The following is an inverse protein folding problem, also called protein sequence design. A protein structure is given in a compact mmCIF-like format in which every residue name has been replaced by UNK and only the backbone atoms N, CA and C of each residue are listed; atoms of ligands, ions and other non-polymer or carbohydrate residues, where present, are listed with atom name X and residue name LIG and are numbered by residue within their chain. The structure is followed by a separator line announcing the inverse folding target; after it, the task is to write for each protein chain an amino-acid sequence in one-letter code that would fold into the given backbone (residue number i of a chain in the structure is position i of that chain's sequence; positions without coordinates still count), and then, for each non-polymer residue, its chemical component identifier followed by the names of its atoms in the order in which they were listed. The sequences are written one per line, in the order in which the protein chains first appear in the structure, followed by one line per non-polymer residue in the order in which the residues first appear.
data_IF_716231301227
#
_entry.id   IF_716231301227
#
_cell.length_a   1.000
_cell.length_b   1.000
_cell.length_c   1.000
_cell.angle_alpha   90.00
_cell.angle_beta   90.00
_cell.angle_gamma   90.00
#
_symmetry.space_group_name_H-M   'P 1'
#
loop_
_entity.id
_entity.type
_entity.pdbx_description
1 polymer ?
#
# COMPACT_ATOMS: atom_id res chain seq x y z
N UNK A 1 -16.18 -4.73 -21.62
CA UNK A 1 -14.55 -4.47 -20.89
C UNK A 1 -14.48 -5.13 -19.43
N UNK A 2 -13.75 -6.37 -19.35
CA UNK A 2 -13.98 -7.13 -17.96
C UNK A 2 -12.58 -6.96 -17.39
N UNK A 3 -12.51 -6.64 -16.52
CA UNK A 3 -11.28 -6.25 -15.59
C UNK A 3 -11.05 -7.04 -14.21
N UNK A 4 -9.96 -7.90 -13.79
CA UNK A 4 -9.53 -8.71 -12.93
C UNK A 4 -8.60 -7.59 -12.32
N UNK A 5 -8.83 -6.97 -11.13
CA UNK A 5 -8.27 -6.56 -9.79
C UNK A 5 -7.31 -7.51 -9.27
N UNK A 6 -6.00 -7.73 -8.75
CA UNK A 6 -5.60 -8.82 -8.18
C UNK A 6 -4.61 -7.72 -6.66
N UNK A 7 -4.85 -7.77 -5.92
CA UNK A 7 -3.70 -7.47 -4.76
C UNK A 7 -3.70 -9.02 -3.84
N UNK A 8 -1.97 -8.75 -3.45
CA UNK A 8 -1.80 -9.72 -2.41
C UNK A 8 -0.36 -10.01 -2.46
N UNK A 9 0.25 -9.76 -3.65
CA UNK A 9 1.65 -9.64 -3.74
C UNK A 9 2.52 -9.10 -2.98
N UNK A 10 1.96 -8.23 -2.35
CA UNK A 10 2.35 -7.24 -1.94
C UNK A 10 2.90 -7.56 -0.24
N UNK A 11 2.31 -8.95 0.32
CA UNK A 11 2.81 -9.31 1.45
C UNK A 11 1.90 -9.54 2.62
N UNK A 12 0.33 -8.82 2.37
CA UNK A 12 -0.72 -9.06 3.28
C UNK A 12 -1.56 -8.54 2.71
N UNK A 13 -2.99 -8.80 3.14
CA UNK A 13 -4.59 -8.39 2.84
C UNK A 13 -4.62 -8.80 1.01
N UNK A 14 -4.55 -9.67 0.68
CA UNK A 14 -4.75 -10.59 -0.68
C UNK A 14 -6.17 -10.51 -1.09
N UNK A 15 -6.50 -9.60 -2.05
CA UNK A 15 -7.78 -10.04 -2.78
C UNK A 15 -8.17 -9.76 -3.85
N UNK A 16 -9.22 -9.97 -4.47
CA UNK A 16 -9.03 -9.96 -5.71
C UNK A 16 -10.54 -8.97 -5.91
N UNK A 17 -11.21 -8.31 -7.16
CA UNK A 17 -12.01 -7.44 -7.43
C UNK A 17 -12.43 -7.56 -9.16
N UNK A 18 -13.61 -7.62 -9.32
CA UNK A 18 -13.95 -7.97 -10.77
C UNK A 18 -14.65 -6.40 -11.16
N UNK A 19 -14.69 -6.35 -12.64
CA UNK A 19 -14.84 -4.95 -12.98
C UNK A 19 -15.39 -5.87 -14.05
N UNK A 20 -16.77 -5.20 -14.84
CA UNK A 20 -18.14 -5.38 -15.82
C UNK A 20 -18.50 -4.31 -16.84
N UNK A 21 -18.20 -3.81 -17.46
CA UNK A 21 -17.91 -2.58 -18.20
C UNK A 21 -18.56 -1.15 -17.31
N UNK A 22 -17.27 -1.23 -16.24
CA UNK A 22 -17.16 0.05 -15.09
C UNK A 22 -17.97 -0.98 -13.87
N UNK A 23 -18.62 -1.59 -13.94
CA UNK A 23 -19.36 -1.80 -12.34
C UNK A 23 -18.49 -3.11 -11.79
N UNK A 24 -18.95 -2.95 -10.68
CA UNK A 24 -18.19 -3.88 -10.06
C UNK A 24 -19.12 -4.70 -9.80
N UNK A 25 -18.59 -6.13 -10.47
CA UNK A 25 -19.59 -7.12 -10.30
C UNK A 25 -19.25 -7.95 -8.92
N UNK A 26 -18.24 -8.31 -8.18
CA UNK A 26 -18.02 -8.59 -6.90
C UNK A 26 -15.92 -8.27 -6.99
N UNK A 27 -15.78 -8.10 -5.29
CA UNK A 27 -14.90 -7.76 -4.77
C UNK A 27 -14.83 -8.95 -3.44
N UNK A 28 -13.33 -9.71 -3.19
CA UNK A 28 -13.17 -10.08 -2.12
C UNK A 28 -12.27 -10.14 -1.18
N UNK A 29 -12.26 -10.52 -0.04
CA UNK A 29 -10.90 -10.98 0.60
C UNK A 29 -10.04 -12.04 0.72
N UNK A 30 -9.21 -12.36 0.76
CA UNK A 30 -8.65 -14.18 0.86
C UNK A 30 -8.90 -14.76 2.34
N UNK A 31 -8.60 -14.00 3.12
CA UNK A 31 -9.03 -14.42 4.70
C UNK A 31 -10.41 -15.24 4.76
N UNK A 32 -11.21 -14.05 3.79
CA UNK A 32 -12.33 -14.51 4.26
C UNK A 32 -13.20 -16.64 3.75
N UNK A 33 -12.22 -16.92 3.08
CA UNK A 33 -11.80 -17.97 2.41
C UNK A 33 -11.22 -19.07 3.21
N UNK A 34 -9.80 -18.57 3.20
CA UNK A 34 -8.78 -19.34 3.74
C UNK A 34 -8.82 -19.25 5.62
N UNK A 35 -9.76 -18.87 6.03
CA UNK A 35 -9.67 -18.51 7.40
C UNK A 35 -8.70 -17.83 7.98
N UNK A 36 -7.31 -17.58 7.36
CA UNK A 36 -5.87 -16.80 7.90
C UNK A 36 -6.44 -15.03 7.66
N UNK A 37 -6.45 -14.88 9.04
CA UNK A 37 -6.24 -13.50 9.13
C UNK A 37 -5.40 -12.70 8.59
N UNK A 38 -5.35 -11.70 7.35
CA UNK A 38 -4.45 -11.16 6.70
C UNK A 38 -3.94 -11.81 5.91
N UNK A 39 -4.29 -13.17 5.82
CA UNK A 39 -3.38 -14.00 4.85
C UNK A 39 -2.27 -13.69 4.31
N UNK A 40 -1.46 -13.94 5.41
CA UNK A 40 -0.03 -13.00 5.01
C UNK A 40 0.88 -13.86 4.24
N UNK A 41 1.34 -12.87 3.47
CA UNK A 41 2.28 -14.08 1.91
C UNK A 41 1.51 -14.90 0.99
N UNK A 42 0.33 -14.88 1.34
CA UNK A 42 -1.13 -15.53 0.46
C UNK A 42 -1.04 -14.64 -1.01
N UNK A 43 -1.32 -15.89 -1.97
CA UNK A 43 -2.25 -14.97 -3.47
C UNK A 43 -3.31 -14.79 -3.10
N UNK A 44 -4.23 -13.87 -3.87
CA UNK A 44 -5.92 -14.23 -3.78
C UNK A 44 -6.45 -15.12 -4.77
N UNK A 45 -6.33 -16.33 -4.80
CA UNK A 45 -6.78 -17.35 -5.61
C UNK A 45 -8.01 -17.83 -5.18
N UNK A 46 -8.66 -17.89 -4.01
CA UNK A 46 -9.92 -18.36 -3.88
C UNK A 46 -10.65 -16.83 -4.19
N UNK A 47 -10.49 -16.27 -3.87
CA UNK A 47 -10.93 -14.42 -3.91
C UNK A 47 -11.38 -14.35 -5.42
N UNK A 48 -9.97 -14.39 -6.40
CA UNK A 48 -10.49 -14.40 -7.67
C UNK A 48 -11.42 -15.61 -8.59
N UNK A 49 -11.10 -16.37 -7.96
CA UNK A 49 -11.49 -17.37 -8.71
C UNK A 49 -13.90 -17.23 -8.19
N UNK A 50 -13.64 -16.70 -6.92
CA UNK A 50 -15.07 -16.22 -6.55
C UNK A 50 -15.76 -15.63 -7.13
N UNK A 51 -14.85 -14.02 -7.99
CA UNK A 51 -14.95 -13.23 -8.63
C UNK A 51 -15.64 -13.53 -9.97
N UNK A 52 -14.59 -14.34 -10.13
CA UNK A 52 -15.15 -15.09 -11.81
C UNK A 52 -16.88 -15.91 -11.88
N UNK A 53 -16.84 -16.51 -10.85
CA UNK A 53 -17.60 -17.06 -10.29
C UNK A 53 -18.96 -16.85 -10.36
N UNK A 54 -19.31 -15.87 -9.49
CA UNK A 54 -19.88 -14.85 -9.30
C UNK A 54 -20.60 -14.28 -10.13
N UNK A 55 -19.55 -13.33 -11.55
CA UNK A 55 -20.05 -12.85 -12.72
C UNK A 55 -20.36 -14.00 -14.07
N UNK A 56 -20.12 -15.55 -13.80
CA UNK A 56 -20.51 -16.29 -14.33
C UNK A 56 -19.56 -15.96 -15.96
N UNK A 57 -18.61 -15.98 -15.30
CA UNK A 57 -17.37 -15.96 -17.07
C UNK A 57 -16.08 -16.40 -16.72
N UNK A 58 -15.38 -17.06 -17.98
CA UNK A 58 -14.21 -17.85 -17.89
C UNK A 58 -13.14 -16.87 -17.36
N UNK A 59 -12.04 -16.97 -17.07
CA UNK A 59 -11.13 -16.42 -17.10
C UNK A 59 -10.38 -16.14 -18.21
N UNK A 60 -10.44 -17.10 -19.36
CA UNK A 60 -10.24 -16.43 -21.05
C UNK A 60 -11.13 -15.23 -21.75
N UNK A 61 -12.32 -14.68 -20.64
CA UNK A 61 -13.20 -13.50 -21.04
C UNK A 61 -12.12 -12.44 -20.35
N UNK A 62 -11.48 -12.19 -19.63
CA UNK A 62 -10.49 -11.06 -18.80
C UNK A 62 -9.67 -10.51 -19.82
N UNK A 63 -10.28 -9.13 -20.32
CA UNK A 63 -9.59 -8.09 -20.71
C UNK A 63 -8.33 -7.65 -20.47
N UNK A 64 -8.15 -7.76 -19.30
CA UNK A 64 -7.32 -7.15 -18.38
C UNK A 64 -7.06 -7.37 -17.26
N UNK A 65 -6.21 -7.35 -16.42
CA UNK A 65 -5.85 -8.16 -14.82
C UNK A 65 -4.59 -6.50 -14.66
N UNK A 66 -5.70 -5.70 -13.97
CA UNK A 66 -4.79 -5.08 -13.05
C UNK A 66 -4.35 -5.16 -11.86
N UNK A 67 -3.41 -4.69 -11.08
CA UNK A 67 -1.83 -5.16 -10.32
C UNK A 67 -1.96 -3.72 -9.26
N UNK A 68 -2.08 -3.24 -7.96
CA UNK A 68 -2.29 -2.13 -7.52
C UNK A 68 -0.66 -1.84 -6.87
N UNK A 69 0.51 -2.00 -8.12
CA UNK A 69 1.75 -1.38 -7.89
C UNK A 69 2.43 -1.48 -8.97
N UNK A 70 3.49 -0.17 -9.50
CA UNK A 70 3.65 0.19 -10.66
C UNK A 70 5.28 0.40 -10.85
N UNK A 71 6.13 0.35 -11.30
CA UNK A 71 7.33 0.43 -11.10
C UNK A 71 7.65 1.91 -11.44
N UNK A 72 8.54 2.37 -10.26
CA UNK A 72 8.90 3.93 -10.34
C UNK A 72 9.95 4.21 -11.24
N UNK A 73 10.03 5.59 -11.78
CA UNK A 73 11.14 5.55 -12.88
C UNK A 73 11.97 6.20 -11.70
N UNK A 74 13.71 5.86 -12.36
CA UNK A 74 14.96 6.53 -11.23
C UNK A 74 14.97 7.99 -11.12
N UNK A 75 14.18 8.56 -11.97
CA UNK A 75 14.20 10.26 -12.12
C UNK A 75 13.30 10.39 -11.37
N UNK A 76 12.20 9.85 -10.41
CA UNK A 76 11.36 9.96 -9.48
C UNK A 76 11.99 10.82 -8.27
N UNK A 77 11.52 11.74 -7.59
CA UNK A 77 11.77 12.24 -7.10
C UNK A 77 11.97 11.09 -5.27
N UNK A 78 10.68 10.42 -5.82
CA UNK A 78 9.99 9.55 -4.83
C UNK A 78 11.76 8.53 -4.60
N UNK A 79 12.57 8.07 -5.42
CA UNK A 79 13.47 7.34 -4.96
C UNK A 79 14.27 8.13 -4.53
N UNK A 80 14.78 9.53 -4.62
CA UNK A 80 15.86 10.17 -4.70
C UNK A 80 15.58 10.90 -3.10
N UNK A 81 14.20 11.23 -2.90
CA UNK A 81 13.83 11.55 -1.22
C UNK A 81 14.21 9.87 0.05
N UNK A 82 13.60 8.82 -0.61
CA UNK A 82 13.84 8.03 0.27
C UNK A 82 15.48 7.47 -0.01
N UNK A 83 16.01 7.90 -0.69
CA UNK A 83 17.95 7.47 -0.80
C UNK A 83 18.61 8.75 0.01
N UNK A 84 18.08 9.92 0.06
CA UNK A 84 18.43 10.83 0.56
C UNK A 84 18.40 11.04 2.46
N UNK A 85 16.83 10.67 2.75
CA UNK A 85 16.39 10.16 3.37
C UNK A 85 17.08 9.63 5.06
N UNK A 86 17.65 8.28 4.09
CA UNK A 86 18.42 6.83 4.61
C UNK A 86 19.43 7.34 4.47
N UNK A 87 20.70 8.30 4.91
CA UNK A 87 21.67 8.41 4.09
C UNK A 87 22.69 7.76 5.37
N UNK A 88 22.48 7.27 6.15
CA UNK A 88 22.71 6.49 7.26
C UNK A 88 22.51 5.47 7.17
N UNK A 89 21.47 4.74 5.96
CA UNK A 89 21.74 3.30 5.48
C UNK A 89 22.02 3.30 4.21
N UNK A 90 23.39 2.99 3.86
CA UNK A 90 23.43 2.83 2.62
C UNK A 90 23.41 1.87 1.66
N UNK A 91 23.02 0.84 2.22
CA UNK A 91 23.08 -0.35 1.67
C UNK A 91 21.50 0.19 1.28
N UNK A 92 20.60 0.30 1.87
CA UNK A 92 19.24 0.83 1.66
C UNK A 92 18.93 1.94 0.59
N UNK A 93 19.69 2.98 0.69
CA UNK A 93 19.68 3.89 0.01
C UNK A 93 19.91 3.74 -1.53
N UNK A 94 21.44 3.04 -1.34
CA UNK A 94 21.57 2.42 -2.91
C UNK A 94 20.91 1.48 -3.45
N UNK A 95 19.81 0.51 -2.94
CA UNK A 95 19.10 -0.29 -3.47
C UNK A 95 17.36 0.66 -3.92
N UNK A 96 17.43 1.48 -3.28
CA UNK A 96 16.36 2.12 -3.59
C UNK A 96 16.74 3.14 -4.97
N UNK A 97 17.85 3.21 -4.92
CA UNK A 97 18.16 4.30 -6.83
C UNK A 97 18.31 3.00 -7.90
N UNK A 98 19.33 1.95 -7.83
CA UNK A 98 19.70 0.95 -8.35
C UNK A 98 18.64 -0.03 -8.31
N UNK A 99 18.26 -0.81 -7.44
CA UNK A 99 17.22 -1.71 -7.65
C UNK A 99 15.42 -1.36 -6.94
N UNK A 100 15.10 0.09 -7.11
CA UNK A 100 13.96 0.48 -6.87
C UNK A 100 12.83 -0.18 -7.24
N UNK A 101 12.63 -1.13 -8.44
CA UNK A 101 11.90 -1.98 -8.97
C UNK A 101 11.79 -3.44 -8.54
N UNK A 102 12.54 -3.87 -8.08
CA UNK A 102 12.80 -5.35 -7.75
C UNK A 102 11.51 -5.64 -7.02
N UNK A 103 11.12 -4.85 -6.28
CA UNK A 103 9.81 -5.63 -5.81
C UNK A 103 8.96 -5.59 -6.50
N UNK A 104 8.82 -4.68 -7.67
CA UNK A 104 7.54 -4.46 -8.57
C UNK A 104 7.88 -6.16 -9.60
N UNK A 105 9.08 -6.17 -10.29
CA UNK A 105 9.31 -7.24 -10.75
C UNK A 105 9.10 -9.01 -10.09
N UNK A 106 9.34 -8.66 -8.89
CA UNK A 106 8.78 -10.24 -8.28
C UNK A 106 7.47 -10.82 -7.85
N UNK A 107 6.55 -9.12 -7.72
CA UNK A 107 5.77 -9.26 -7.56
C UNK A 107 4.77 -9.62 -9.13
N UNK A 108 4.68 -8.83 -10.42
CA UNK A 108 4.43 -9.02 -11.19
C UNK A 108 4.47 -10.11 -11.68
N UNK A 109 5.81 -11.54 -11.28
CA UNK A 109 5.87 -12.63 -11.64
C UNK A 109 4.40 -13.62 -10.86
N UNK A 110 4.39 -13.34 -9.56
CA UNK A 110 3.66 -13.93 -8.61
C UNK A 110 2.06 -13.83 -8.85
N UNK A 111 1.79 -12.36 -9.71
CA UNK A 111 0.39 -11.96 -10.68
C UNK A 111 0.32 -12.83 -11.37
N UNK A 112 1.38 -12.98 -12.44
CA UNK A 112 1.21 -13.95 -13.71
C UNK A 112 0.77 -15.48 -13.47
N UNK A 113 2.12 -15.60 -12.25
CA UNK A 113 1.49 -16.77 -12.00
C UNK A 113 0.20 -17.72 -11.52
N UNK A 114 -0.44 -16.60 -10.78
CA UNK A 114 -1.49 -16.97 -10.63
C UNK A 114 -2.66 -16.64 -11.58
N UNK A 115 -2.46 -15.96 -12.43
CA UNK A 115 -3.25 -15.93 -13.74
C UNK A 115 -3.34 -17.07 -14.24
N UNK A 116 -2.25 -17.72 -14.71
CA UNK A 116 -2.00 -18.71 -15.45
C UNK A 116 -2.26 -20.02 -14.61
N UNK A 117 -2.69 -20.31 -13.03
CA UNK A 117 -3.52 -21.57 -12.51
C UNK A 117 -4.91 -20.81 -12.21
N UNK A 118 -5.41 -19.16 -12.79
CA UNK A 118 -7.03 -19.31 -13.08
C UNK A 118 -7.23 -19.79 -14.79
N UNK A 119 -6.01 -20.06 -15.43
CA UNK A 119 -6.88 -19.95 -16.74
C UNK A 119 -6.41 -18.66 -17.59
N UNK A 120 -6.55 -16.96 -17.28
CA UNK A 120 -6.01 -16.67 -17.86
C UNK A 120 -5.37 -16.66 -18.82
N UNK A 121 -5.55 -15.79 -20.31
CA UNK A 121 -4.93 -16.30 -21.40
C UNK A 121 -4.13 -14.33 -21.72
N UNK A 122 -2.61 -14.77 -21.11
CA UNK A 122 -2.12 -13.71 -21.64
C UNK A 122 -1.59 -13.33 -22.92
N UNK A 123 -1.90 -14.30 -23.73
CA UNK A 123 -1.75 -13.83 -25.47
C UNK A 123 -2.83 -12.54 -25.62
N UNK A 124 -3.97 -12.97 -25.32
CA UNK A 124 -5.11 -11.55 -25.47
C UNK A 124 -5.31 -10.90 -23.95
N UNK A 125 -4.93 -11.20 -22.83
CA UNK A 125 -4.94 -10.48 -21.73
C UNK A 125 -4.01 -9.03 -21.27
N UNK A 126 -4.55 -8.20 -21.23
CA UNK A 126 -3.46 -7.02 -20.61
C UNK A 126 -3.03 -6.96 -18.89
N UNK A 127 -2.05 -6.79 -19.17
CA UNK A 127 -1.69 -7.12 -17.60
C UNK A 127 -1.12 -5.45 -17.09
N UNK A 128 -2.05 -4.53 -16.30
CA UNK A 128 -2.15 -3.10 -16.03
C UNK A 128 -1.53 -2.83 -14.71
N UNK A 129 -0.11 -2.64 -14.54
CA UNK A 129 0.02 -1.88 -12.99
C UNK A 129 -0.45 -0.62 -13.05
N UNK A 130 -0.70 -0.42 -11.74
CA UNK A 130 -1.32 0.49 -11.18
C UNK A 130 -0.52 0.95 -10.11
N UNK A 131 -0.26 2.42 -10.10
CA UNK A 131 -0.07 3.40 -8.72
C UNK A 131 -0.64 2.96 -7.58
N UNK A 132 -0.07 2.56 -6.84
CA UNK A 132 -0.66 1.97 -5.72
C UNK A 132 -1.71 2.78 -4.82
N UNK A 133 -0.96 4.44 -4.67
CA UNK A 133 -2.33 5.25 -4.26
C UNK A 133 -3.15 5.80 -4.87
N UNK A 134 -2.70 5.21 -6.69
CA UNK A 134 -3.63 6.13 -7.14
C UNK A 134 -4.91 4.98 -6.88
N UNK A 135 -4.61 3.24 -7.09
CA UNK A 135 -5.23 2.57 -6.70
C UNK A 135 -6.15 2.64 -5.48
N UNK A 136 -5.75 3.46 -4.62
CA UNK A 136 -6.44 3.25 -3.58
C UNK A 136 -7.46 4.95 -3.22
N UNK A 137 -6.75 5.67 -4.10
CA UNK A 137 -7.62 7.17 -4.33
C UNK A 137 -8.85 6.80 -5.60
N UNK A 138 -8.97 5.82 -6.31
CA UNK A 138 -9.70 5.02 -7.22
C UNK A 138 -10.68 4.82 -6.78
N UNK A 139 -9.98 3.80 -5.68
CA UNK A 139 -11.20 2.96 -4.63
C UNK A 139 -12.04 3.60 -4.17
N UNK A 140 -11.80 5.09 -3.53
CA UNK A 140 -12.80 6.33 -3.29
C UNK A 140 -13.32 6.84 -4.03
N UNK A 141 -12.73 7.32 -4.81
CA UNK A 141 -13.22 8.47 -5.61
C UNK A 141 -14.60 7.86 -6.81
N UNK A 142 -14.04 6.69 -7.72
CA UNK A 142 -14.92 6.51 -8.26
C UNK A 142 -16.54 5.82 -7.85
N UNK A 143 -16.08 5.42 -6.66
CA UNK A 143 -17.14 4.90 -5.54
C UNK A 143 -18.10 5.86 -4.66
N UNK A 144 -17.78 6.97 -4.85
CA UNK A 144 -18.36 7.97 -3.91
C UNK A 144 -19.44 7.95 -4.41
N UNK A 145 -19.97 8.22 -5.71
CA UNK A 145 -21.02 9.03 -6.36
C UNK A 145 -20.67 10.26 -6.82
N UNK A 146 -19.54 11.13 -6.45
CA UNK A 146 -19.46 12.44 -6.26
C UNK A 146 -19.25 13.15 -8.03
N UNK A 147 -19.89 13.76 -8.42
CA UNK A 147 -19.63 14.23 -9.91
C UNK A 147 -19.18 15.50 -9.69
N UNK A 148 -18.75 16.64 -8.55
CA UNK A 148 -18.00 17.79 -8.67
C UNK A 148 -16.52 17.79 -8.74
N UNK A 149 -15.91 18.54 -8.91
CA UNK A 149 -14.26 18.95 -8.42
C UNK A 149 -14.31 18.00 -6.86
N UNK A 150 -13.93 17.21 -6.45
CA UNK A 150 -13.50 16.64 -5.67
C UNK A 150 -12.14 16.63 -4.75
N UNK A 151 -11.69 16.95 -3.95
CA UNK A 151 -10.40 16.63 -3.35
C UNK A 151 -10.33 14.93 -2.81
N UNK A 152 -9.01 14.65 -2.84
CA UNK A 152 -8.57 13.43 -2.71
C UNK A 152 -7.33 13.22 -1.96
N UNK A 153 -7.71 12.48 -0.64
CA UNK A 153 -6.13 12.70 0.46
C UNK A 153 -6.54 11.09 0.88
N UNK A 154 -4.92 10.65 0.36
CA UNK A 154 -4.84 9.38 0.89
C UNK A 154 -3.75 8.94 1.67
N UNK A 155 -3.61 8.87 2.91
CA UNK A 155 -2.79 8.26 4.15
C UNK A 155 -2.71 6.90 4.33
N UNK A 156 -1.46 6.64 3.89
CA UNK A 156 -1.26 5.25 4.19
C UNK A 156 0.55 5.03 4.70
N UNK A 157 0.74 3.51 5.02
CA UNK A 157 2.27 3.10 5.25
C UNK A 157 2.94 3.69 4.31
N UNK A 158 2.98 2.86 3.37
CA UNK A 158 3.64 3.00 2.09
C UNK A 158 2.90 2.46 0.91
N UNK A 159 2.96 2.66 0.04
CA UNK A 159 3.27 2.05 -1.38
C UNK A 159 4.39 1.66 -2.37
N UNK A 160 4.90 2.27 -3.62
CA UNK A 160 5.92 1.78 -3.99
C UNK A 160 7.07 2.67 -3.15
N UNK A 161 6.74 4.08 -2.68
CA UNK A 161 7.64 4.94 -2.07
C UNK A 161 6.76 6.41 -1.24
N UNK A 162 5.52 6.27 -2.24
CA UNK A 162 4.59 7.43 -1.82
C UNK A 162 4.00 6.79 -0.52
N UNK A 163 3.83 8.09 0.87
CA UNK A 163 3.65 7.67 1.85
C UNK A 163 2.01 8.54 2.04
N UNK A 164 1.30 9.68 1.42
CA UNK A 164 0.29 10.59 1.58
C UNK A 164 0.50 10.79 0.11
N UNK A 165 -1.13 10.86 -0.29
CA UNK A 165 -1.45 11.46 -1.98
C UNK A 165 -2.10 12.33 -1.73
N UNK A 166 -1.81 13.36 -2.21
CA UNK A 166 -2.97 14.55 -2.59
C UNK A 166 -3.65 14.80 -3.88
N UNK A 167 -4.76 14.69 -4.24
CA UNK A 167 -5.18 14.70 -5.71
C UNK A 167 -6.50 15.33 -5.83
N UNK A 168 -6.91 15.41 -6.95
CA UNK A 168 -8.40 15.98 -7.47
C UNK A 168 -8.69 15.11 -8.05
N UNK A 169 -10.22 14.71 -7.90
CA UNK A 169 -11.09 13.56 -9.33
C UNK A 169 -11.85 14.80 -9.39
N UNK A 170 -11.96 14.75 -10.62
CA UNK A 170 -13.15 15.41 -11.94
C UNK A 170 -13.30 15.21 -13.20
N UNK A 171 -14.43 14.58 -13.06
CA UNK A 171 -15.19 14.04 -14.82
C UNK A 171 -14.16 12.86 -14.57
N UNK A 172 -14.67 11.66 -13.40
CA UNK A 172 -13.54 10.52 -13.61
C UNK A 172 -12.37 10.23 -13.90
N UNK A 173 -11.71 11.55 -13.77
CA UNK A 173 -10.32 11.48 -13.95
C UNK A 173 -9.60 12.26 -12.53
N UNK A 174 -8.46 11.41 -12.24
CA UNK A 174 -7.74 11.26 -10.56
C UNK A 174 -6.51 11.98 -11.07
N UNK A 175 -6.35 13.87 -10.68
CA UNK A 175 -4.91 14.16 -11.41
C UNK A 175 -4.36 14.59 -9.84
N UNK A 176 -3.34 14.07 -9.76
CA UNK A 176 -2.51 13.98 -8.45
C UNK A 176 -1.92 15.53 -8.51
N UNK A 177 -1.83 15.93 -7.47
CA UNK A 177 -1.06 17.22 -6.61
C UNK A 177 -0.44 16.97 -6.06
N UNK A 178 0.07 16.61 -5.55
CA UNK A 178 1.42 16.11 -4.29
C UNK A 178 1.59 15.11 -3.14
N UNK A 179 2.56 14.52 -3.43
CA UNK A 179 2.83 13.04 -2.67
C UNK A 179 3.81 13.49 -1.79
N UNK A 180 3.95 12.68 -0.19
CA UNK A 180 4.94 12.53 0.50
C UNK A 180 5.15 11.09 0.22
N UNK A 181 6.95 10.96 0.76
CA UNK A 181 7.72 9.50 0.64
C UNK A 181 8.32 9.24 1.90
N UNK A 182 8.43 8.19 1.49
CA UNK A 182 9.06 7.25 2.82
C UNK A 182 10.39 8.03 3.25
N UNK A 183 10.77 7.69 4.25
CA UNK A 183 10.32 7.24 5.37
C UNK A 183 9.69 8.47 6.48
N UNK A 184 8.95 9.81 6.02
CA UNK A 184 8.34 10.72 6.26
C UNK A 184 6.40 9.98 6.37
N UNK A 185 6.11 9.41 7.12
CA UNK A 185 4.97 8.82 6.69
C UNK A 185 4.23 8.97 8.30
N UNK A 186 2.80 9.60 8.87
CA UNK A 186 2.01 9.58 9.19
C UNK A 186 1.63 8.02 10.15
N UNK A 187 1.28 7.18 9.08
CA UNK A 187 0.57 5.72 9.14
C UNK A 187 2.01 5.10 10.08
N UNK A 188 3.38 5.45 9.65
CA UNK A 188 4.17 4.47 10.19
C UNK A 188 4.80 5.33 11.44
N UNK A 189 4.83 6.32 11.84
CA UNK A 189 4.48 7.07 13.03
C UNK A 189 3.75 6.44 14.02
N UNK A 190 2.47 6.44 13.41
CA UNK A 190 1.11 5.25 14.13
C UNK A 190 1.74 3.82 14.63
N UNK A 191 2.04 3.43 13.61
CA UNK A 191 2.21 1.73 13.56
C UNK A 191 3.36 1.78 14.63
N UNK A 192 4.87 2.68 14.95
CA UNK A 192 6.02 2.60 15.59
C UNK A 192 4.72 2.88 17.34
N UNK A 193 3.93 3.65 17.28
CA UNK A 193 2.96 3.80 18.65
C UNK A 193 2.55 2.32 18.96
N UNK A 194 1.80 2.38 18.01
CA UNK A 194 1.05 0.57 18.06
C UNK A 194 1.99 -0.02 18.53
N UNK A 195 3.19 -0.93 17.85
CA UNK A 195 4.13 -1.33 18.45
C UNK A 195 4.80 -1.39 19.90
N UNK A 196 5.10 0.02 20.11
CA UNK A 196 5.61 -0.18 20.98
C UNK A 196 5.25 0.03 22.64
N UNK A 197 3.47 0.66 22.23
CA UNK A 197 2.62 -0.06 23.15
C UNK A 197 2.26 -1.19 23.43
N UNK A 198 3.31 -2.26 22.65
CA UNK A 198 2.98 -3.92 23.06
C UNK A 198 2.19 -4.34 21.92
N UNK A 199 1.95 -3.29 20.95
CA UNK A 199 0.54 -3.83 19.58
C UNK A 199 0.97 -4.60 18.69
N UNK A 200 0.66 -5.20 17.85
CA UNK A 200 1.29 -5.93 16.47
C UNK A 200 1.01 -4.65 15.51
N UNK A 201 2.26 -4.56 14.90
CA UNK A 201 2.25 -3.03 13.75
C UNK A 201 1.58 -4.01 12.62
N UNK A 202 0.55 -3.54 11.61
CA UNK A 202 -0.36 -3.37 10.90
C UNK A 202 -1.72 -4.52 11.04
N UNK A 203 -2.07 -4.89 12.52
CA UNK A 203 -2.81 -4.81 12.74
C UNK A 203 -3.56 -4.49 14.41
N UNK A 204 -2.34 -3.58 15.08
CA UNK A 204 -2.66 -3.37 16.15
C UNK A 204 -3.50 -1.82 16.22
N UNK A 205 -3.46 -1.32 15.31
CA UNK A 205 -3.28 0.28 14.76
C UNK A 205 -5.00 0.82 15.57
N UNK A 206 -6.16 -0.40 15.02
CA UNK A 206 -7.32 -0.14 15.90
C UNK A 206 -7.72 -0.04 16.92
N UNK A 207 -6.79 -0.87 17.81
CA UNK A 207 -6.81 -1.01 19.16
C UNK A 207 -6.49 0.51 19.50
N UNK A 208 -5.23 0.90 19.55
CA UNK A 208 -5.04 2.45 19.76
C UNK A 208 -5.87 3.07 19.45
N UNK A 209 -6.90 3.36 18.20
CA UNK A 209 -7.65 4.20 18.08
C UNK A 209 -8.80 4.00 19.06
N UNK A 210 -8.83 2.61 19.13
CA UNK A 210 -10.43 2.55 20.66
C UNK A 210 -9.69 2.71 21.91
N UNK A 211 -8.50 2.88 21.97
CA UNK A 211 -8.10 3.29 23.69
C UNK A 211 -8.30 5.06 23.14
N UNK A 212 -7.62 5.49 22.59
CA UNK A 212 -7.85 7.22 22.39
C UNK A 212 -8.86 8.00 23.36
N UNK A 213 -9.93 7.85 23.45
CA UNK A 213 -10.89 8.25 24.17
C UNK A 213 -11.32 8.27 25.62
N UNK A 214 -10.53 7.46 25.83
CA UNK A 214 -9.71 7.24 27.07
C UNK A 214 -8.61 7.96 27.77
N UNK A 215 -7.67 8.36 26.82
CA UNK A 215 -6.20 9.14 27.53
C UNK A 215 -6.55 10.47 27.73
N UNK A 216 -5.10 11.02 28.15
CA UNK A 216 -5.46 12.08 28.44
C UNK A 216 -4.27 12.98 27.25
N UNK A 217 -4.70 13.86 25.98
CA UNK A 217 -4.01 14.23 25.26
C UNK A 217 -2.95 15.24 25.05
N UNK A 218 -2.65 15.49 26.78
CA UNK A 218 -1.96 16.73 27.37
C UNK A 218 -0.94 16.19 27.64
N UNK A 219 -0.91 14.39 28.04
CA UNK A 219 0.04 13.96 29.18
C UNK A 219 1.58 13.85 28.23
N UNK A 220 1.45 13.66 27.29
CA UNK A 220 2.88 13.42 26.32
C UNK A 220 2.85 14.73 25.28
N UNK A 221 3.97 14.94 24.56
CA UNK A 221 4.44 15.85 24.17
C UNK A 221 5.04 14.64 22.77
N UNK A 222 4.39 14.05 21.60
CA UNK A 222 4.68 13.80 20.53
C UNK A 222 5.44 14.36 18.90
N UNK A 223 5.27 15.67 19.46
CA UNK A 223 6.47 16.68 18.60
C UNK A 223 7.64 16.45 18.05
N UNK A 224 8.35 15.77 19.11
CA UNK A 224 9.99 15.09 18.41
C UNK A 224 9.76 14.03 17.13
N UNK A 225 8.33 13.30 17.36
CA UNK A 225 8.40 12.02 16.28
C UNK A 225 8.00 12.41 14.99
N UNK A 226 7.44 13.73 14.93
CA UNK A 226 7.14 14.34 13.39
C UNK A 226 6.38 16.16 13.47
N UNK A 227 7.35 16.46 12.74
CA UNK A 227 7.35 17.50 12.63
C UNK A 227 6.47 17.85 10.83
N UNK A 228 6.04 19.44 11.37
CA UNK A 228 5.26 19.93 9.79
C UNK A 228 5.85 21.78 9.74
N UNK A 229 6.29 21.39 8.61
CA UNK A 229 7.03 22.78 8.09
C UNK A 229 7.05 23.11 6.79
N UNK A 230 6.52 24.10 6.63
CA UNK A 230 6.84 24.80 5.15
C UNK A 230 5.69 23.83 4.25
N UNK A 231 4.84 23.25 4.55
CA UNK A 231 3.86 21.93 4.04
C UNK A 231 4.38 21.13 4.18
N UNK A 232 5.49 20.53 4.43
CA UNK A 232 6.62 19.62 4.66
C UNK A 232 6.38 18.66 5.67
N UNK A 233 5.68 17.24 5.65
CA UNK A 233 5.74 16.03 7.00
C UNK A 233 7.66 16.02 6.86
N UNK A 234 7.94 15.89 8.07
CA UNK A 234 9.29 15.07 8.73
C UNK A 234 9.16 14.09 10.28
N UNK A 235 9.29 12.84 9.60
CA UNK A 235 9.19 11.90 10.69
C UNK A 235 11.09 12.32 11.33
N UNK A 236 11.32 12.07 12.54
CA UNK A 236 12.63 11.69 13.23
C UNK A 236 12.93 10.44 13.01
N UNK A 237 13.57 10.01 12.04
CA UNK A 237 14.22 8.86 11.53
C UNK A 237 15.38 8.13 12.45
N UNK A 238 15.76 8.86 14.09
CA UNK A 238 16.14 8.58 15.01
C UNK A 238 14.72 7.66 16.18
N UNK A 239 14.17 8.28 15.82
CA UNK A 239 13.10 7.56 17.02
C UNK A 239 12.09 6.78 16.51
N UNK A 240 11.85 6.90 14.87
CA UNK A 240 10.81 5.91 14.21
C UNK A 240 11.17 5.23 12.63
N UNK A 241 10.90 3.88 12.71
CA UNK A 241 11.62 3.32 11.27
C UNK A 241 12.99 3.20 11.65
N UNK A 242 13.60 2.76 12.62
CA UNK A 242 15.24 2.96 12.55
C UNK A 242 15.45 1.65 12.04
N UNK A 243 16.72 2.27 11.38
CA UNK A 243 17.45 1.01 10.09
C UNK A 243 18.77 1.50 9.83
N UNK A 244 19.33 0.54 9.48
CA UNK A 244 20.39 1.20 9.23
C UNK A 244 21.95 1.18 10.58
N UNK A 245 22.61 1.96 10.35
CA UNK A 245 23.31 2.38 11.42
C UNK A 245 22.55 2.61 12.88
N UNK A 246 20.96 3.34 12.67
CA UNK A 246 20.63 3.84 13.57
C UNK A 246 19.40 2.37 14.56
N UNK A 247 19.77 1.69 13.67
CA UNK A 247 18.89 0.23 14.54
C UNK A 247 19.86 -0.10 15.54
N UNK A 248 18.63 0.50 17.10
CA UNK A 248 19.24 -0.76 18.35
C UNK A 248 19.26 -2.22 18.01
N UNK A 249 20.16 -3.12 18.73
CA UNK A 249 20.05 -4.35 18.74
C UNK A 249 20.53 -4.36 20.37
N UNK A 250 19.68 -5.20 20.72
CA UNK A 250 19.07 -5.44 22.35
C UNK A 250 20.05 -6.94 22.36
N UNK A 251 21.19 -7.64 22.96
CA UNK A 251 21.27 -8.60 23.23
C UNK A 251 20.63 -9.71 22.85
N UNK A 252 19.33 -10.04 23.25
CA UNK A 252 18.02 -11.25 23.32
C UNK A 252 17.56 -10.67 22.33
N UNK A 253 18.13 -10.22 20.85
CA UNK A 253 17.24 -10.18 19.50
C UNK A 253 15.71 -9.73 19.64
N UNK A 254 15.29 -8.81 20.44
CA UNK A 254 13.72 -8.30 20.60
C UNK A 254 13.83 -6.98 20.43
N UNK A 255 13.32 -6.79 19.10
CA UNK A 255 12.96 -5.02 19.15
C UNK A 255 12.15 -4.61 19.40
N UNK A 256 13.03 -3.27 19.93
CA UNK A 256 11.76 -1.89 19.73
C UNK A 256 12.79 -0.99 19.83
N UNK A 257 11.98 0.20 19.60
CA UNK A 257 12.05 1.51 19.56
C UNK A 257 13.45 1.77 20.93
N UNK A 258 14.60 3.20 20.86
CA UNK A 258 15.18 3.10 21.44
C UNK A 258 14.50 4.77 21.84
#
# INVERSE_FOLDING_TARGET
MIILGLSGALGHDPSAALLVDGEVVAAAEEERFIRDKHARNRMPEASARYCLEAAGINAGQVDSVAYPYAPVSIRSPARWHYARRHWYAPDRALDAIVNGNRRYRRNRERVIALGERLGIDWSRTDFAPVQHHLAHASSAYHLSGFEAKTAVLGVDGKGEYATTFFGVGEHGAIRRIREFYDPDSLSAVYGALTEYLGFEMLDGEYKLMGMAPYGDPQRFDFAPLLGCRDGEVRVDTRLVNTVGLRRYRDEGGGRYLG
#
